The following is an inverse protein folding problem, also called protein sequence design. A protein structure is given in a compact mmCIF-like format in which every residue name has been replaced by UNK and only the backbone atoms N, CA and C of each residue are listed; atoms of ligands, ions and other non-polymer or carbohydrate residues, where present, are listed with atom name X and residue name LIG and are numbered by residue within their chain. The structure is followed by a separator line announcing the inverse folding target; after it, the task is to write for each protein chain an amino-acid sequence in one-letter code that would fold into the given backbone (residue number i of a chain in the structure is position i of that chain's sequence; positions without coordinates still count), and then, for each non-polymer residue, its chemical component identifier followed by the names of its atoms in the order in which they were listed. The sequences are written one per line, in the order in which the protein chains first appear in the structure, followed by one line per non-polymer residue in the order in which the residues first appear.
data_IF_275094218725
#
_entry.id   IF_275094218725
#
_cell.length_a   1.000
_cell.length_b   1.000
_cell.length_c   1.000
_cell.angle_alpha   90.00
_cell.angle_beta   90.00
_cell.angle_gamma   90.00
#
_symmetry.space_group_name_H-M   'P 1'
#
loop_
_entity.id
_entity.type
_entity.pdbx_description
1 polymer ?
#
# COMPACT_ATOMS: atom_id res chain seq x y z
N UNK A 1 -20.81 20.17 6.58
CA UNK A 1 -20.53 18.93 6.92
C UNK A 1 -20.58 18.36 8.75
N UNK A 2 -21.93 17.74 8.95
CA UNK A 2 -22.00 17.32 10.37
C UNK A 2 -20.81 16.34 11.02
N UNK A 3 -20.41 16.95 12.41
CA UNK A 3 -19.46 15.74 12.89
C UNK A 3 -20.19 14.41 13.34
N UNK A 4 -21.07 13.51 13.06
CA UNK A 4 -21.75 12.59 12.90
C UNK A 4 -22.09 11.92 11.69
N UNK A 5 -21.77 13.13 10.44
CA UNK A 5 -21.63 12.33 9.18
C UNK A 5 -19.91 11.96 8.84
N UNK A 6 -19.41 13.27 9.28
CA UNK A 6 -17.98 12.52 9.05
C UNK A 6 -17.61 11.19 9.88
N UNK A 7 -17.73 11.37 10.86
CA UNK A 7 -17.56 9.94 11.90
C UNK A 7 -17.79 8.80 11.14
N UNK A 8 -19.26 8.61 10.26
CA UNK A 8 -19.27 7.37 9.73
C UNK A 8 -18.85 7.62 7.92
N UNK A 9 -18.41 8.43 7.79
CA UNK A 9 -17.63 8.16 6.62
C UNK A 9 -16.20 7.67 6.76
N UNK A 10 -15.61 8.06 8.02
CA UNK A 10 -14.15 8.03 8.54
C UNK A 10 -14.58 6.34 9.22
N UNK A 11 -15.44 5.93 9.92
CA UNK A 11 -15.57 4.68 10.08
C UNK A 11 -16.00 3.48 8.78
N UNK A 12 -16.60 3.77 7.75
CA UNK A 12 -16.61 2.96 6.69
C UNK A 12 -15.10 3.22 6.02
N UNK A 13 -14.53 4.09 5.92
CA UNK A 13 -13.52 4.54 4.87
C UNK A 13 -12.20 3.67 5.60
N UNK A 14 -12.31 3.89 7.43
CA UNK A 14 -11.26 2.68 7.50
C UNK A 14 -11.52 0.93 7.74
N UNK A 15 -12.42 0.94 7.86
CA UNK A 15 -13.17 -0.52 7.39
C UNK A 15 -12.13 -0.95 6.40
N UNK A 16 -12.38 -0.15 4.80
CA UNK A 16 -12.01 -0.77 3.33
C UNK A 16 -10.79 -0.39 3.62
N UNK A 17 -9.98 0.60 4.20
CA UNK A 17 -8.22 0.24 4.11
C UNK A 17 -7.92 -0.83 5.16
N UNK A 18 -8.81 -1.44 6.31
CA UNK A 18 -7.98 -2.62 6.91
C UNK A 18 -8.62 -3.44 5.87
N UNK A 19 -9.81 -4.16 5.09
CA UNK A 19 -9.50 -4.97 3.74
C UNK A 19 -8.68 -4.94 2.59
N UNK A 20 -8.25 -3.31 2.45
CA UNK A 20 -7.20 -3.09 1.26
C UNK A 20 -5.94 -3.99 1.95
N UNK A 21 -5.43 -3.68 3.03
CA UNK A 21 -4.04 -4.09 3.66
C UNK A 21 -4.26 -5.25 4.04
N UNK A 22 -5.14 -6.00 4.65
CA UNK A 22 -5.61 -7.76 4.98
C UNK A 22 -5.38 -8.60 3.57
N UNK A 23 -6.00 -7.92 2.53
CA UNK A 23 -6.08 -8.67 0.77
C UNK A 23 -5.07 -8.04 0.68
N UNK A 24 -3.68 -7.35 0.59
CA UNK A 24 -2.84 -7.09 0.19
C UNK A 24 -2.08 -7.77 0.60
N UNK A 25 -1.04 -7.89 1.70
CA UNK A 25 -0.58 -8.92 2.58
C UNK A 25 -1.04 -10.22 2.02
N UNK A 26 -2.22 -10.68 2.65
CA UNK A 26 -2.87 -11.96 1.52
C UNK A 26 -2.23 -12.05 0.15
N UNK A 27 -2.57 -11.64 -0.74
CA UNK A 27 -2.48 -11.41 -2.15
C UNK A 27 -0.59 -11.66 -2.03
N UNK A 28 0.06 -10.72 -1.78
CA UNK A 28 1.08 -10.88 -1.64
C UNK A 28 2.23 -12.16 -1.27
N UNK A 29 1.58 -13.03 -0.29
CA UNK A 29 2.22 -14.38 0.32
C UNK A 29 1.68 -14.85 -0.79
N UNK A 30 0.40 -15.09 -1.25
CA UNK A 30 -0.33 -16.47 -1.66
C UNK A 30 0.38 -16.50 -3.36
N UNK A 31 -0.24 -15.22 -3.55
CA UNK A 31 0.22 -15.27 -5.40
C UNK A 31 1.86 -14.40 -5.56
N UNK A 32 2.30 -13.92 -4.68
CA UNK A 32 4.03 -13.52 -5.13
C UNK A 32 4.90 -14.38 -4.47
N UNK A 33 4.80 -14.56 -2.83
CA UNK A 33 5.73 -15.20 -2.60
C UNK A 33 6.25 -14.74 -0.84
N UNK A 34 6.54 -14.98 0.14
CA UNK A 34 6.92 -14.30 1.22
C UNK A 34 8.87 -14.05 0.59
N UNK A 35 9.26 -14.89 0.34
CA UNK A 35 10.68 -14.94 0.08
C UNK A 35 11.20 -14.76 -0.83
N UNK A 36 12.45 -14.06 -0.91
CA UNK A 36 13.16 -13.63 -2.10
C UNK A 36 13.15 -14.57 -3.38
N UNK A 37 13.34 -15.48 -3.37
CA UNK A 37 13.67 -17.26 -4.16
C UNK A 37 12.05 -16.94 -4.75
N UNK A 38 10.79 -17.10 -3.97
CA UNK A 38 9.86 -17.36 -4.80
C UNK A 38 9.25 -15.71 -5.43
N UNK A 39 9.87 -14.46 -5.07
CA UNK A 39 9.66 -13.22 -5.75
C UNK A 39 10.37 -13.15 -6.78
N UNK A 40 11.49 -13.71 -6.89
CA UNK A 40 12.24 -13.72 -8.54
C UNK A 40 11.57 -15.13 -9.51
N UNK A 41 10.97 -16.52 -8.96
CA UNK A 41 10.70 -17.22 -9.59
C UNK A 41 9.03 -16.61 -10.61
N UNK A 42 8.27 -15.98 -9.47
CA UNK A 42 7.19 -15.02 -10.21
C UNK A 42 7.17 -13.99 -11.09
N UNK A 43 8.80 -13.26 -11.04
CA UNK A 43 9.05 -12.53 -11.70
C UNK A 43 10.04 -12.85 -13.43
N UNK A 44 10.56 -13.71 -13.14
CA UNK A 44 11.57 -13.99 -13.97
C UNK A 44 11.37 -15.76 -14.74
N UNK A 45 9.83 -16.16 -13.81
CA UNK A 45 9.37 -17.62 -14.66
C UNK A 45 10.75 -18.53 -13.55
N UNK A 46 10.26 -19.86 -13.69
CA UNK A 46 10.42 -21.10 -13.34
C UNK A 46 10.16 -21.97 -14.22
N UNK A 47 11.02 -23.15 -14.93
CA UNK A 47 10.76 -23.83 -15.57
C UNK A 47 10.16 -25.06 -15.23
N UNK A 48 11.15 -25.63 -13.89
CA UNK A 48 10.15 -26.34 -12.48
C UNK A 48 8.64 -26.25 -12.27
N UNK A 49 8.56 -25.07 -12.08
CA UNK A 49 7.03 -25.02 -12.29
C UNK A 49 6.28 -24.70 -13.18
N UNK A 50 6.63 -24.95 -14.28
CA UNK A 50 6.14 -24.32 -15.61
C UNK A 50 5.71 -22.52 -15.38
N UNK A 51 5.96 -21.95 -14.31
CA UNK A 51 6.11 -20.40 -14.38
C UNK A 51 6.23 -19.61 -15.45
N UNK A 52 5.74 -18.90 -16.51
CA UNK A 52 6.17 -17.55 -17.43
C UNK A 52 6.81 -16.94 -16.99
N UNK A 53 7.69 -16.15 -17.07
CA UNK A 53 8.64 -14.99 -16.44
C UNK A 53 7.35 -13.78 -17.16
N UNK A 54 7.27 -12.46 -16.31
CA UNK A 54 6.13 -11.56 -16.48
C UNK A 54 6.65 -11.01 -18.07
N UNK A 55 5.58 -10.60 -19.17
CA UNK A 55 6.24 -9.61 -20.03
C UNK A 55 6.01 -8.38 -19.41
N UNK A 56 6.38 -7.59 -20.27
CA UNK A 56 6.82 -5.93 -20.10
C UNK A 56 5.22 -5.40 -20.12
N UNK A 57 4.36 -5.74 -20.79
CA UNK A 57 2.49 -5.66 -20.98
C UNK A 57 2.24 -6.00 -19.71
N UNK A 58 2.55 -7.01 -19.42
CA UNK A 58 1.74 -7.89 -18.12
C UNK A 58 1.86 -7.14 -16.90
N UNK A 59 3.51 -6.39 -16.91
CA UNK A 59 3.73 -5.54 -15.36
C UNK A 59 3.10 -4.31 -15.59
N UNK A 60 2.89 -3.71 -16.67
CA UNK A 60 2.00 -2.30 -17.38
C UNK A 60 0.75 -2.53 -16.66
N UNK A 61 0.19 -3.80 -16.91
CA UNK A 61 -1.24 -3.83 -16.79
C UNK A 61 -1.58 -3.85 -15.53
N UNK A 62 -0.71 -4.18 -14.73
CA UNK A 62 -0.76 -4.42 -13.00
C UNK A 62 -0.15 -3.26 -12.50
N UNK A 63 0.46 -2.45 -13.16
CA UNK A 63 1.25 -1.25 -12.80
C UNK A 63 0.40 0.23 -12.72
N UNK A 64 -0.03 -0.20 -13.78
CA UNK A 64 -0.70 1.67 -14.59
C UNK A 64 -1.82 1.55 -12.86
N UNK A 65 -2.92 0.46 -13.22
CA UNK A 65 -3.88 1.13 -12.12
C UNK A 65 -3.34 1.17 -10.84
N UNK A 66 -2.24 0.79 -10.59
CA UNK A 66 -1.43 0.94 -9.13
C UNK A 66 -1.16 1.94 -8.83
N UNK A 67 -0.53 2.78 -9.86
CA UNK A 67 -0.22 4.05 -9.76
C UNK A 67 -0.77 5.19 -9.31
N UNK A 68 -2.08 5.10 -10.12
CA UNK A 68 -3.17 5.89 -9.84
C UNK A 68 -4.06 5.52 -8.41
N UNK A 69 -4.35 4.73 -8.14
CA UNK A 69 -5.25 4.00 -7.22
C UNK A 69 -4.25 4.05 -6.05
N UNK A 70 -2.79 4.29 -5.86
CA UNK A 70 -2.53 3.63 -4.61
C UNK A 70 -2.57 5.81 -4.50
N UNK A 71 -2.11 6.44 -5.21
CA UNK A 71 -1.52 8.05 -5.33
C UNK A 71 -3.32 8.40 -5.18
N UNK A 72 -4.35 8.19 -5.69
CA UNK A 72 -5.40 8.80 -5.02
C UNK A 72 -6.04 8.15 -3.05
N UNK A 73 -5.57 7.10 -3.02
CA UNK A 73 -5.63 6.25 -1.82
C UNK A 73 -4.64 7.19 -0.61
N UNK A 74 -3.39 7.20 -1.13
CA UNK A 74 -2.67 8.34 -0.02
C UNK A 74 -2.91 9.02 0.11
N UNK A 75 -2.93 10.25 -1.19
CA UNK A 75 -3.71 11.52 -0.66
C UNK A 75 -5.05 11.68 0.02
N UNK A 76 -5.65 10.98 -0.13
CA UNK A 76 -7.02 10.57 0.88
C UNK A 76 -6.78 10.77 2.35
N UNK A 77 -6.02 9.38 2.46
CA UNK A 77 -5.07 9.16 3.85
C UNK A 77 -4.46 10.34 4.51
N UNK A 78 -3.40 11.00 3.60
CA UNK A 78 -2.96 12.15 3.94
C UNK A 78 -3.66 13.23 4.26
N UNK A 79 -4.59 13.08 3.86
CA UNK A 79 -5.89 14.53 3.63
C UNK A 79 -6.62 14.09 5.86
N UNK A 80 -6.87 13.35 5.52
CA UNK A 80 -7.56 12.96 6.93
C UNK A 80 -6.13 12.86 8.35
N UNK A 81 -4.77 12.72 7.50
CA UNK A 81 -4.19 12.95 8.61
C UNK A 81 -4.17 14.42 9.54
N UNK A 82 -4.71 15.21 8.16
CA UNK A 82 -5.19 17.28 8.57
C UNK A 82 -5.83 17.35 10.49
N UNK A 83 -6.40 16.08 11.08
CA UNK A 83 -7.00 15.95 11.86
C UNK A 83 -6.10 16.35 13.14
N UNK A 84 -4.65 15.73 12.76
CA UNK A 84 -4.02 15.11 13.83
C UNK A 84 -3.15 16.38 13.93
N UNK A 85 -2.37 16.49 15.04
CA UNK A 85 -1.65 17.97 15.40
C UNK A 85 0.52 17.06 15.21
N UNK A 86 0.47 16.45 13.63
CA UNK A 86 1.98 16.00 13.84
C UNK A 86 2.31 16.46 12.61
N UNK A 87 3.78 16.72 12.59
CA UNK A 87 4.17 16.42 11.04
C UNK A 87 4.28 15.41 10.25
N UNK A 88 3.56 15.32 9.33
CA UNK A 88 2.92 14.37 8.60
C UNK A 88 4.07 14.42 7.49
N UNK A 89 4.14 15.27 6.70
CA UNK A 89 5.00 15.38 5.43
C UNK A 89 6.09 13.89 5.53
N UNK A 90 6.65 13.97 6.41
CA UNK A 90 7.45 12.99 6.33
C UNK A 90 7.22 11.57 5.89
N UNK A 91 6.01 10.96 6.66
CA UNK A 91 5.03 9.89 6.94
C UNK A 91 4.63 9.57 5.68
N UNK A 92 3.80 10.56 5.14
CA UNK A 92 3.38 10.52 3.69
C UNK A 92 4.75 10.53 2.52
N UNK A 93 5.65 11.28 2.27
CA UNK A 93 6.42 10.88 1.78
C UNK A 93 7.16 9.55 1.99
N UNK A 94 7.27 8.65 2.92
CA UNK A 94 7.92 7.76 3.21
C UNK A 94 6.87 6.57 2.34
N UNK A 95 5.39 6.96 2.35
CA UNK A 95 4.65 6.05 1.84
C UNK A 95 4.20 6.38 0.67
N UNK A 96 4.53 7.09 -0.27
CA UNK A 96 4.67 7.58 -1.55
C UNK A 96 5.84 6.28 -2.12
N UNK A 97 7.23 6.93 -1.64
CA UNK A 97 8.26 6.50 -1.89
C UNK A 97 8.15 5.04 -1.82
N UNK A 98 7.82 4.47 -1.01
CA UNK A 98 7.35 2.89 -0.56
C UNK A 98 6.45 2.53 -1.84
N UNK A 99 5.24 2.97 -1.84
CA UNK A 99 4.19 1.72 -2.76
C UNK A 99 5.04 2.07 -4.29
N UNK A 100 5.78 3.36 -4.39
CA UNK A 100 6.66 3.76 -5.86
C UNK A 100 7.74 2.69 -6.44
N UNK A 101 8.27 2.43 -5.05
CA UNK A 101 9.33 1.52 -5.24
C UNK A 101 8.74 0.01 -4.84
N UNK A 102 7.82 -0.28 -4.68
CA UNK A 102 6.66 -1.70 -4.56
C UNK A 102 6.75 -2.31 -6.00
N UNK A 103 6.21 -1.18 -6.42
CA UNK A 103 5.64 -1.31 -7.99
C UNK A 103 6.72 -1.36 -9.29
N UNK A 104 8.25 -0.51 -9.04
CA UNK A 104 9.13 -0.79 -9.64
C UNK A 104 9.82 -1.84 -9.90
N UNK A 105 9.91 -2.37 -7.75
CA UNK A 105 10.81 -3.18 -7.90
C UNK A 105 10.48 -4.61 -8.78
N UNK A 106 9.28 -4.59 -8.76
CA UNK A 106 8.62 -5.86 -10.29
C UNK A 106 9.59 -5.69 -11.36
N UNK A 107 9.53 -4.14 -12.22
CA UNK A 107 10.47 -4.08 -13.52
C UNK A 107 11.57 -4.19 -13.03
N UNK A 108 12.49 -3.50 -11.84
CA UNK A 108 13.88 -4.22 -11.64
C UNK A 108 14.30 -5.44 -11.38
N UNK A 109 13.89 -6.19 -10.98
CA UNK A 109 13.43 -7.86 -10.76
C UNK A 109 13.65 -8.55 -12.16
N UNK A 110 12.69 -8.42 -13.14
CA UNK A 110 11.93 -8.37 -14.64
C UNK A 110 13.42 -7.91 -15.37
N UNK A 111 13.76 -7.34 -14.97
CA UNK A 111 14.91 -6.77 -15.94
C UNK A 111 16.32 -6.22 -15.59
N UNK A 112 16.46 -6.47 -14.15
CA UNK A 112 17.96 -6.23 -13.31
C UNK A 112 18.14 -7.63 -13.02
N UNK A 113 17.46 -8.68 -12.64
CA UNK A 113 17.25 -9.89 -12.30
C UNK A 113 17.09 -10.11 -11.13
N UNK A 114 17.32 -11.66 -10.52
CA UNK A 114 16.36 -11.65 -9.14
C UNK A 114 17.41 -11.29 -7.83
N UNK A 115 18.67 -10.44 -7.98
CA UNK A 115 19.32 -9.69 -7.36
C UNK A 115 18.23 -8.45 -6.56
N UNK A 116 17.59 -8.11 -7.02
CA UNK A 116 16.52 -6.89 -6.50
C UNK A 116 15.12 -7.79 -5.67
N UNK A 117 15.05 -9.32 -5.95
CA UNK A 117 13.98 -9.62 -5.23
C UNK A 117 13.46 -8.99 -3.56
N UNK A 118 14.51 -8.84 -3.39
CA UNK A 118 14.29 -8.23 -1.32
C UNK A 118 14.03 -7.05 -1.88
N UNK A 119 14.20 -6.23 -2.64
CA UNK A 119 13.41 -4.80 -2.96
C UNK A 119 12.14 -4.69 -2.80
N UNK A 120 11.43 -6.04 -3.27
CA UNK A 120 10.12 -6.22 -3.36
C UNK A 120 9.61 -6.16 -2.34
N UNK A 121 9.90 -6.88 -1.15
CA UNK A 121 9.85 -7.42 -0.28
C UNK A 121 9.62 -5.98 1.33
N UNK A 122 11.11 -4.64 1.01
CA UNK A 122 11.13 -4.06 1.72
C UNK A 122 10.70 -3.31 1.63
N UNK A 123 10.19 -2.96 -0.04
CA UNK A 123 8.98 -1.86 -0.36
C UNK A 123 7.50 -2.03 0.18
N UNK A 124 7.00 -3.14 -0.53
CA UNK A 124 5.93 -3.67 0.39
C UNK A 124 5.68 -3.63 1.74
N UNK A 125 6.89 -3.96 2.68
CA UNK A 125 6.81 -4.37 4.19
C UNK A 125 6.58 -2.70 4.33
N UNK A 126 7.74 -1.89 4.22
CA UNK A 126 7.70 -0.44 4.34
C UNK A 126 5.91 0.36 4.16
N UNK A 127 5.90 -0.27 3.09
CA UNK A 127 4.58 0.45 2.46
C UNK A 127 3.13 0.32 3.60
N UNK A 128 3.21 -1.16 4.09
CA UNK A 128 2.25 -2.13 4.61
C UNK A 128 2.58 -1.68 6.50
N UNK A 129 3.38 -0.90 6.73
CA UNK A 129 3.88 -0.43 8.10
C UNK A 129 3.52 0.57 8.36
N UNK A 130 3.72 1.57 7.10
CA UNK A 130 2.87 3.11 7.25
C UNK A 130 1.37 3.10 7.05
N UNK A 131 0.66 2.19 6.25
CA UNK A 131 -0.79 2.00 6.24
C UNK A 131 -1.13 1.53 7.49
N UNK A 132 -0.55 0.40 8.16
CA UNK A 132 -1.46 0.17 9.59
C UNK A 132 -0.81 1.08 10.27
N UNK A 133 0.10 2.16 10.24
CA UNK A 133 0.23 3.34 11.09
C UNK A 133 -1.43 4.30 10.93
N UNK A 134 -1.41 4.47 9.77
CA UNK A 134 -2.40 5.95 9.37
C UNK A 134 -3.95 4.97 9.81
N UNK A 135 -4.27 3.44 9.30
CA UNK A 135 -5.36 2.78 10.03
C UNK A 135 -5.06 2.93 11.89
N UNK A 136 -4.43 2.76 12.00
CA UNK A 136 -4.46 2.79 13.89
C UNK A 136 -4.65 4.19 14.30
N UNK A 137 -4.48 5.58 13.84
CA UNK A 137 -4.18 6.62 13.76
C UNK A 137 -5.95 7.13 13.52
N UNK A 138 -6.18 6.42 12.65
CA UNK A 138 -7.93 6.76 11.92
C UNK A 138 -9.03 6.31 13.08
N UNK A 139 -8.48 4.84 14.01
CA UNK A 139 -8.84 4.24 14.76
C UNK A 139 -9.31 4.80 16.10
N UNK A 140 -7.96 5.58 16.52
CA UNK A 140 -7.93 6.39 17.37
C UNK A 140 -8.56 7.56 17.14
N UNK A 141 -8.81 8.33 16.19
CA UNK A 141 -10.11 9.36 15.69
C UNK A 141 -11.10 9.21 16.07
N UNK A 142 -11.62 7.81 15.37
CA UNK A 142 -12.86 7.37 15.94
C UNK A 142 -13.31 7.40 17.11
N UNK A 143 -13.11 7.50 17.80
CA UNK A 143 -13.15 7.43 19.69
C UNK A 143 -12.37 8.68 20.55
N UNK A 144 -12.19 9.57 19.81
CA UNK A 144 -12.13 11.08 19.91
C UNK A 144 -12.96 12.18 19.83
N UNK A 145 -13.93 12.62 20.16
CA UNK A 145 -14.64 13.74 19.66
C UNK A 145 -13.71 14.94 19.78
N UNK A 146 -12.49 15.24 20.31
CA UNK A 146 -11.32 16.35 19.47
C UNK A 146 -11.22 16.69 18.61
N UNK A 147 -11.02 15.16 17.63
CA UNK A 147 -10.86 15.37 16.00
C UNK A 147 -11.56 15.54 15.11
N UNK A 148 -12.97 16.04 15.70
CA UNK A 148 -14.31 15.85 14.81
C UNK A 148 -14.39 17.64 15.27
N UNK A 149 -14.86 18.52 14.54
CA UNK A 149 -15.35 19.73 14.88
C UNK A 149 -16.63 20.02 14.99
N UNK A 150 -17.53 20.68 15.79
CA UNK A 150 -18.67 20.57 15.73
C UNK A 150 -19.39 21.09 15.00
N UNK A 151 -18.74 22.01 13.50
CA UNK A 151 -19.13 22.46 12.32
C UNK A 151 -17.81 22.09 11.26
N UNK A 152 -17.71 21.67 10.20
CA UNK A 152 -17.13 21.98 8.71
C UNK A 152 -17.73 22.83 8.42
#
# INVERSE_FOLDING_TARGET
MTKESLRIILFFFTIFLIVQALSGISLFVVKIGYNPAHIAEYFLGSEDEFIKAKSFWGLLEVAVPHLVGISIYILVMGHFLFLFPLKKGLIVSVTYLASLGDVLSGFLIRYGGAFFSPFKILFFVLFELTICYFIGMLVIALFQDKFFPDRV
#
